data_IF_607224060468
#
_entry.id   IF_607224060468
#
_cell.length_a   1.000
_cell.length_b   1.000
_cell.length_c   1.000
_cell.angle_alpha   90.00
_cell.angle_beta   90.00
_cell.angle_gamma   90.00
#
_symmetry.space_group_name_H-M   'P 1'
#
loop_
_entity.id
_entity.type
_entity.pdbx_description
1 polymer ?
#
# COMPACT_ATOMS: atom_id res chain seq x y z
N UNK A 1 -11.97 -20.21 -14.24
CA UNK A 1 -12.45 -19.81 -12.45
C UNK A 1 -11.32 -18.28 -12.38
N UNK A 2 -12.06 -17.24 -12.71
CA UNK A 2 -10.73 -15.75 -12.68
C UNK A 2 -10.99 -15.47 -11.02
N UNK A 3 -9.57 -15.92 -10.83
CA UNK A 3 -8.77 -15.56 -9.69
C UNK A 3 -9.20 -13.85 -9.49
N UNK A 4 -9.80 -13.71 -8.56
CA UNK A 4 -10.56 -12.19 -8.28
C UNK A 4 -9.13 -11.33 -7.85
N UNK A 5 -8.51 -10.57 -8.77
CA UNK A 5 -7.06 -10.15 -8.29
C UNK A 5 -7.37 -8.71 -7.67
N UNK A 6 -8.38 -8.78 -6.55
CA UNK A 6 -8.38 -7.60 -5.90
C UNK A 6 -6.97 -7.76 -5.08
N UNK A 7 -6.66 -6.12 -4.63
CA UNK A 7 -5.58 -5.74 -4.00
C UNK A 7 -5.51 -6.10 -3.04
N UNK A 8 -4.56 -7.35 -2.07
CA UNK A 8 -5.08 -8.14 -0.78
C UNK A 8 -5.43 -7.09 0.56
N UNK A 9 -5.44 -5.84 -0.03
CA UNK A 9 -6.02 -4.59 1.27
C UNK A 9 -7.21 -3.37 0.89
N UNK A 10 -7.86 -3.13 1.28
CA UNK A 10 -8.73 -1.88 1.18
C UNK A 10 -8.96 -0.95 2.33
N UNK A 11 -9.61 0.11 1.39
CA UNK A 11 -9.46 1.57 1.56
C UNK A 11 -10.52 1.67 3.59
N UNK A 12 -11.42 0.85 3.47
CA UNK A 12 -11.73 0.77 4.87
C UNK A 12 -10.95 0.12 5.67
N UNK A 13 -10.18 -0.72 5.72
CA UNK A 13 -8.74 -1.49 6.85
C UNK A 13 -7.74 -0.32 7.11
N UNK A 14 -7.55 0.52 5.99
CA UNK A 14 -6.71 1.71 6.22
C UNK A 14 -7.61 2.66 7.24
N UNK A 15 -8.51 3.01 7.00
CA UNK A 15 -9.48 3.80 7.97
C UNK A 15 -9.78 3.20 9.45
N UNK A 16 -10.09 2.21 9.10
CA UNK A 16 -10.21 1.39 10.46
C UNK A 16 -8.76 1.85 10.97
N UNK A 17 -7.59 0.82 10.79
CA UNK A 17 -6.17 1.60 11.20
C UNK A 17 -5.98 3.17 11.58
N UNK A 18 -6.35 4.00 11.28
CA UNK A 18 -6.25 5.54 11.25
C UNK A 18 -6.82 5.69 12.32
N UNK A 19 -8.22 5.62 12.66
CA UNK A 19 -9.39 5.36 13.74
C UNK A 19 -8.19 4.59 14.76
N UNK A 20 -7.50 3.55 14.74
CA UNK A 20 -7.29 2.45 15.79
C UNK A 20 -5.59 3.53 16.46
N UNK A 21 -5.10 4.35 15.88
CA UNK A 21 -3.98 5.36 15.97
C UNK A 21 -4.41 6.90 16.51
N UNK A 22 -5.35 6.77 16.33
CA UNK A 22 -5.98 8.39 17.01
C UNK A 22 -5.20 9.14 15.63
N UNK A 23 -5.40 9.22 14.50
CA UNK A 23 -5.13 10.25 13.14
C UNK A 23 -5.60 10.26 12.27
N UNK A 24 -5.32 11.25 11.56
CA UNK A 24 -6.17 11.36 10.06
C UNK A 24 -5.73 10.69 8.94
N UNK A 25 -6.59 10.16 8.07
CA UNK A 25 -5.82 9.41 6.64
C UNK A 25 -5.47 10.39 5.99
N UNK A 26 -4.22 9.50 5.50
CA UNK A 26 -3.19 10.07 4.52
C UNK A 26 -3.79 10.04 3.26
N UNK A 27 -4.13 11.04 2.08
CA UNK A 27 -4.69 11.14 0.99
C UNK A 27 -3.96 10.60 0.00
N UNK A 28 -2.54 10.48 -0.10
CA UNK A 28 -1.65 9.59 -0.81
C UNK A 28 -1.69 8.04 -1.08
N UNK A 29 -2.33 7.67 0.38
CA UNK A 29 -2.35 6.68 0.64
C UNK A 29 -3.91 5.92 0.27
N UNK A 30 -5.06 6.36 0.34
CA UNK A 30 -6.12 6.16 0.40
C UNK A 30 -6.02 6.12 -1.57
N UNK A 31 -5.55 7.21 -2.29
CA UNK A 31 -5.11 7.21 -3.69
C UNK A 31 -4.64 6.31 -3.88
N UNK A 32 -3.24 5.64 -3.71
CA UNK A 32 -2.84 4.34 -3.85
C UNK A 32 -3.52 3.02 -3.86
N UNK A 33 -3.94 3.11 -2.48
CA UNK A 33 -5.01 1.65 -2.42
C UNK A 33 -6.08 1.75 -3.69
N UNK A 34 -6.75 3.27 -4.00
CA UNK A 34 -8.25 3.22 -5.43
C UNK A 34 -7.02 2.78 -6.45
N UNK A 35 -5.78 3.21 -6.69
CA UNK A 35 -5.21 3.14 -7.85
C UNK A 35 -4.73 1.85 -8.16
N UNK A 36 -4.47 0.74 -7.24
CA UNK A 36 -4.13 -0.55 -6.95
C UNK A 36 -5.13 -1.34 -6.67
N UNK A 37 -6.29 -1.37 -6.37
CA UNK A 37 -7.66 -2.45 -5.95
C UNK A 37 -7.77 -2.36 -6.91
N UNK A 38 -7.52 -2.72 -8.71
CA UNK A 38 -8.29 -3.16 -9.68
C UNK A 38 -6.87 -3.60 -10.42
N UNK A 39 -5.33 -3.66 -10.07
CA UNK A 39 -4.63 -4.30 -11.38
C UNK A 39 -4.42 -5.62 -11.15
N UNK A 40 -4.39 -6.16 -12.30
CA UNK A 40 -3.80 -7.41 -12.07
C UNK A 40 -2.53 -7.62 -11.97
N UNK A 41 -2.43 -8.45 -10.97
CA UNK A 41 -0.80 -8.75 -10.79
C UNK A 41 0.07 -9.10 -11.80
N UNK A 42 1.26 -8.21 -12.10
CA UNK A 42 1.82 -8.41 -13.18
C UNK A 42 2.86 -9.27 -12.61
N UNK A 43 3.31 -9.76 -13.93
CA UNK A 43 4.00 -11.09 -14.13
C UNK A 43 5.79 -10.87 -13.48
N UNK A 44 5.83 -11.37 -13.08
CA UNK A 44 7.38 -11.35 -12.32
C UNK A 44 8.29 -10.83 -12.85
N UNK A 45 8.90 -10.52 -14.13
CA UNK A 45 9.80 -9.65 -14.87
C UNK A 45 9.58 -8.42 -14.83
N UNK A 46 7.99 -8.13 -14.92
CA UNK A 46 7.07 -6.70 -15.19
C UNK A 46 7.88 -6.10 -13.24
N UNK A 47 7.08 -6.73 -12.43
CA UNK A 47 7.41 -6.78 -10.60
C UNK A 47 8.62 -6.22 -10.53
N UNK A 48 9.82 -6.72 -11.25
CA UNK A 48 11.45 -7.04 -11.04
C UNK A 48 11.41 -5.25 -11.40
N UNK A 49 10.93 -4.99 -12.74
CA UNK A 49 11.25 -4.12 -13.26
C UNK A 49 10.72 -2.68 -12.68
N UNK A 50 9.45 -2.62 -12.52
CA UNK A 50 8.91 -2.09 -11.42
C UNK A 50 9.47 -1.16 -10.16
N UNK A 51 9.86 -2.62 -9.86
CA UNK A 51 10.37 -2.56 -8.47
C UNK A 51 12.16 -1.57 -8.75
N UNK A 52 12.78 -1.76 -9.69
CA UNK A 52 13.97 -1.28 -9.53
C UNK A 52 13.86 0.31 -10.07
N UNK A 53 12.82 0.09 -11.29
CA UNK A 53 12.36 1.49 -11.37
C UNK A 53 11.39 2.55 -9.73
N UNK A 54 11.19 1.74 -9.11
CA UNK A 54 10.82 2.38 -7.52
C UNK A 54 11.83 2.74 -6.91
N UNK A 55 12.82 1.77 -7.02
CA UNK A 55 14.10 2.02 -5.80
C UNK A 55 14.79 3.18 -6.43
N UNK A 56 15.20 3.07 -7.52
CA UNK A 56 15.56 4.63 -8.15
C UNK A 56 15.05 6.01 -7.82
N UNK A 57 13.60 5.49 -7.84
CA UNK A 57 12.34 7.01 -7.78
C UNK A 57 12.60 7.48 -6.19
N UNK A 58 12.87 5.98 -5.29
CA UNK A 58 12.95 6.59 -3.73
C UNK A 58 14.03 7.21 -3.51
N UNK A 59 15.23 6.83 -3.94
CA UNK A 59 16.65 8.01 -4.17
C UNK A 59 16.71 9.48 -4.08
N UNK A 60 14.94 9.51 -4.75
CA UNK A 60 14.78 11.22 -5.50
C UNK A 60 13.21 11.65 -4.46
N UNK A 61 13.00 10.81 -3.74
CA UNK A 61 11.61 11.37 -3.13
C UNK A 61 11.86 12.35 -2.13
N UNK A 62 10.92 12.86 -2.12
CA UNK A 62 10.70 14.14 -1.10
C UNK A 62 10.57 13.51 0.58
N UNK A 63 11.17 14.25 1.46
CA UNK A 63 10.64 13.69 2.87
C UNK A 63 8.89 13.74 3.35
N UNK A 64 8.23 14.12 2.54
CA UNK A 64 6.87 13.87 2.90
C UNK A 64 6.62 12.14 2.52
N UNK A 65 6.84 11.81 1.08
CA UNK A 65 6.64 10.48 0.34
C UNK A 65 6.88 9.65 1.41
N UNK A 66 8.30 9.91 1.98
CA UNK A 66 8.75 8.79 2.95
C UNK A 66 7.97 8.64 4.24
N UNK A 67 7.43 9.93 4.97
CA UNK A 67 6.19 9.66 6.02
C UNK A 67 5.08 8.94 5.12
N UNK A 68 4.58 8.84 3.97
CA UNK A 68 3.55 8.20 3.58
C UNK A 68 3.80 6.60 3.44
N UNK A 69 4.86 6.66 3.19
CA UNK A 69 5.85 5.32 2.96
C UNK A 69 5.86 4.34 3.85
N UNK A 70 6.53 4.97 4.98
CA UNK A 70 6.28 4.83 6.50
C UNK A 70 5.62 4.19 7.11
N UNK A 71 3.83 5.27 6.68
CA UNK A 71 2.46 5.28 7.19
C UNK A 71 1.75 3.99 6.57
N UNK A 72 2.21 3.68 5.56
CA UNK A 72 1.74 2.31 4.56
C UNK A 72 2.45 1.26 4.63
N UNK A 73 3.94 1.19 5.60
CA UNK A 73 4.04 -0.03 5.96
C UNK A 73 3.83 -0.22 7.69
N UNK A 74 3.38 0.59 8.27
CA UNK A 74 3.31 -0.15 9.69
C UNK A 74 1.34 -0.16 9.61
N UNK A 75 0.48 0.20 8.26
CA UNK A 75 -0.71 -0.06 7.97
C UNK A 75 -0.65 -1.41 7.59
N UNK A 76 0.04 -2.13 7.14
CA UNK A 76 0.56 -3.33 6.56
C UNK A 76 0.73 -4.15 7.49
N UNK A 77 1.62 -4.11 8.99
CA UNK A 77 2.12 -4.54 9.51
C UNK A 77 1.14 -4.45 10.81
N UNK A 78 0.38 -3.88 11.01
CA UNK A 78 -1.33 -3.90 12.20
C UNK A 78 -2.13 -4.90 11.66
N UNK A 79 -2.56 -4.76 10.07
CA UNK A 79 -3.16 -5.67 9.47
C UNK A 79 -2.89 -7.15 9.35
N UNK A 80 -1.86 -7.51 8.92
CA UNK A 80 -0.81 -8.70 9.49
C UNK A 80 -0.98 -9.19 11.00
N UNK A 81 -1.34 -8.43 11.77
CA UNK A 81 -1.47 -9.24 13.23
C UNK A 81 -2.81 -9.47 13.48
N UNK A 82 -3.32 -8.94 12.64
CA UNK A 82 -5.21 -8.94 13.04
C UNK A 82 -5.23 -10.09 12.12
N UNK A 83 -4.84 -10.39 10.88
CA UNK A 83 -5.43 -11.70 10.13
C UNK A 83 -4.62 -13.09 10.52
N UNK A 84 -3.76 -13.11 11.25
CA UNK A 84 -2.67 -14.03 11.82
C UNK A 84 -3.64 -14.37 13.30
N UNK A 85 -4.68 -13.95 14.27
CA UNK A 85 -4.93 -14.25 15.25
C UNK A 85 -6.52 -14.77 14.55
#
# INVERSE_FOLDING_TARGET
MTENTKAPYQISEYLEYCDYVGKQPDKSIIEFIESNSGTPRYPREKREEIESELMKTVATLTPAYFDSVIEFARFLKWRNKRNNT
#
